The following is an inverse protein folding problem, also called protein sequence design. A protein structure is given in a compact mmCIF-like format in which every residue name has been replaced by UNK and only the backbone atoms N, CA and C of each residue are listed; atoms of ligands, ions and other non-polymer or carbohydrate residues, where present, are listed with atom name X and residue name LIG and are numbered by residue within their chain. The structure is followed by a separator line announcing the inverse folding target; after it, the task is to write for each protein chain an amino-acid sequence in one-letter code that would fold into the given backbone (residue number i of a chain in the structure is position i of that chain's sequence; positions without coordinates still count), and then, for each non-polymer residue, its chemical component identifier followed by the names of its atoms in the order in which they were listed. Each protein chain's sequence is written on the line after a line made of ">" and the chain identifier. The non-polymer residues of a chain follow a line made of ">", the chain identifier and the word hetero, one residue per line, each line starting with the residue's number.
data_IF_535200132302
#
_entry.id   IF_535200132302
#
_cell.length_a   1.000
_cell.length_b   1.000
_cell.length_c   1.000
_cell.angle_alpha   90.00
_cell.angle_beta   90.00
_cell.angle_gamma   90.00
#
_symmetry.space_group_name_H-M   'P 1'
#
loop_
_entity.id
_entity.type
_entity.pdbx_description
1 polymer ?
#
# COMPACT_ATOMS: atom_id res chain seq x y z
N UNK A 1 -0.48 1.20 4.12
CA UNK A 1 -0.93 0.29 3.34
C UNK A 1 -0.20 -1.06 3.34
N UNK A 2 1.21 -0.75 2.77
CA UNK A 2 2.13 -1.87 2.49
C UNK A 2 3.23 -1.70 3.15
N UNK A 3 3.10 -1.53 4.62
CA UNK A 3 3.94 -2.26 6.05
C UNK A 3 3.71 -2.59 6.47
N UNK A 4 3.90 -4.29 6.18
CA UNK A 4 3.71 -5.21 7.41
C UNK A 4 4.48 -5.43 8.34
N UNK A 5 3.84 -6.33 9.17
CA UNK A 5 4.70 -6.52 10.88
C UNK A 5 4.01 -7.44 11.10
N UNK A 6 5.18 -8.63 10.85
CA UNK A 6 4.87 -10.01 11.12
C UNK A 6 4.08 -10.68 12.53
N UNK A 7 4.92 -9.62 13.19
CA UNK A 7 4.26 -9.78 14.73
C UNK A 7 2.77 -9.40 15.31
N UNK A 8 2.17 -8.67 14.27
CA UNK A 8 0.99 -7.80 14.52
C UNK A 8 -0.23 -8.23 13.64
N UNK A 9 0.43 -7.94 12.51
CA UNK A 9 -0.94 -8.34 11.34
C UNK A 9 -0.95 -10.04 11.00
N UNK A 10 -1.90 -10.23 11.19
CA UNK A 10 -2.28 -11.84 10.66
C UNK A 10 -1.84 -12.35 9.62
N UNK A 11 -2.52 -10.77 8.46
CA UNK A 11 -2.32 -11.28 7.29
C UNK A 11 -1.89 -9.86 6.31
N UNK A 12 -1.95 -9.81 5.42
CA UNK A 12 -1.41 -8.92 4.10
C UNK A 12 -2.94 -8.09 4.73
N UNK A 13 -3.81 -8.42 4.19
CA UNK A 13 -5.19 -7.33 4.33
C UNK A 13 -4.82 -6.58 6.01
N UNK A 14 -4.70 -7.15 6.89
CA UNK A 14 -4.70 -6.15 8.07
C UNK A 14 -3.47 -5.09 8.15
N UNK A 15 -2.87 -5.61 7.22
CA UNK A 15 -2.28 -4.39 7.32
C UNK A 15 -2.48 -2.81 6.24
N UNK A 16 -3.16 -3.56 5.39
CA UNK A 16 -4.16 -2.48 4.77
C UNK A 16 -4.85 -1.93 5.39
N UNK A 17 -6.08 -2.88 6.16
CA UNK A 17 -6.84 -1.93 7.09
C UNK A 17 -6.33 -0.83 8.38
N UNK A 18 -5.29 -1.70 8.59
CA UNK A 18 -3.95 -0.39 9.47
C UNK A 18 -4.18 0.96 9.10
N UNK A 19 -4.25 1.02 7.48
CA UNK A 19 -4.19 2.13 7.05
C UNK A 19 -5.61 2.84 6.40
N UNK A 20 -6.68 2.67 7.37
CA UNK A 20 -8.14 2.36 7.09
C UNK A 20 -8.44 3.77 7.09
N UNK A 21 -7.76 4.69 7.71
CA UNK A 21 -8.42 5.99 8.37
C UNK A 21 -7.72 6.98 7.03
N UNK A 22 -7.17 6.48 6.43
CA UNK A 22 -6.42 7.16 4.82
C UNK A 22 -7.54 6.72 3.65
N UNK A 23 -8.28 5.63 3.76
CA UNK A 23 -9.55 5.13 2.72
C UNK A 23 -10.55 5.86 2.35
N UNK A 24 -10.87 5.76 1.39
CA UNK A 24 -12.61 5.98 1.36
C UNK A 24 -13.63 4.68 1.81
N UNK A 25 -14.66 5.12 2.70
CA UNK A 25 -15.43 4.09 2.61
C UNK A 25 -15.61 2.82 2.13
N UNK A 26 -15.84 3.50 0.16
CA UNK A 26 -16.03 2.58 -0.66
C UNK A 26 -15.01 0.87 -0.57
N UNK A 27 -13.36 1.98 -0.86
CA UNK A 27 -12.54 0.92 -1.14
C UNK A 27 -12.03 0.68 0.41
N UNK A 28 -12.16 1.53 1.51
CA UNK A 28 -12.01 0.24 2.69
C UNK A 28 -12.83 -1.41 2.74
N UNK A 29 -14.08 -1.16 2.39
CA UNK A 29 -15.25 -2.42 2.06
C UNK A 29 -14.70 -3.03 0.89
N UNK A 30 -14.18 -2.91 -0.06
CA UNK A 30 -13.38 -3.63 -0.96
C UNK A 30 -12.13 -4.49 -0.40
N UNK A 31 -11.22 -3.40 0.86
CA UNK A 31 -9.92 -4.59 0.75
C UNK A 31 -10.73 -5.10 2.07
N UNK A 32 -11.92 -5.03 3.24
CA UNK A 32 -12.36 -6.09 3.31
C UNK A 32 -12.61 -7.28 2.89
N UNK A 33 -13.24 -7.31 1.80
CA UNK A 33 -13.97 -8.27 0.71
C UNK A 33 -12.84 -8.85 0.15
N UNK A 34 -11.25 -8.72 0.38
CA UNK A 34 -10.17 -9.00 -0.41
C UNK A 34 -10.11 -10.87 0.33
N UNK A 35 -10.10 -11.90 -0.06
CA UNK A 35 -8.92 -13.00 0.64
C UNK A 35 -8.33 -12.92 1.28
N UNK A 36 -7.98 -13.38 2.92
CA UNK A 36 -6.94 -13.39 3.77
C UNK A 36 -5.38 -13.56 3.00
N UNK A 37 -5.05 -12.79 2.43
CA UNK A 37 -3.46 -13.48 2.21
C UNK A 37 -2.69 -13.93 3.36
N UNK A 38 -2.05 -14.74 4.10
CA UNK A 38 -1.25 -15.31 4.78
C UNK A 38 0.10 -14.75 4.98
N UNK A 39 1.05 -14.17 5.89
CA UNK A 39 2.03 -13.76 5.92
C UNK A 39 3.04 -14.99 6.12
N UNK A 40 4.38 -14.74 5.05
CA UNK A 40 4.85 -16.22 4.57
C UNK A 40 5.51 -16.99 6.25
N UNK A 41 5.43 -18.42 6.74
CA UNK A 41 5.65 -18.84 7.85
C UNK A 41 7.20 -18.29 8.00
N UNK A 42 8.25 -18.16 6.64
CA UNK A 42 9.67 -17.78 6.98
C UNK A 42 9.96 -16.56 7.80
N UNK A 43 8.86 -15.20 7.35
CA UNK A 43 8.43 -14.08 8.10
C UNK A 43 8.19 -14.14 9.44
N UNK A 44 7.26 -14.91 9.71
CA UNK A 44 6.91 -15.13 11.03
C UNK A 44 8.27 -15.79 11.96
N UNK A 45 9.28 -16.55 11.76
CA UNK A 45 10.53 -17.58 12.57
C UNK A 45 11.59 -15.75 12.57
N UNK A 46 11.60 -15.16 11.83
CA UNK A 46 12.29 -13.84 11.59
C UNK A 46 11.74 -12.47 12.15
N UNK A 47 10.52 -12.90 12.36
CA UNK A 47 9.81 -11.61 13.36
C UNK A 47 9.91 -10.29 12.14
N UNK A 48 9.64 -10.66 10.71
CA UNK A 48 9.65 -9.79 9.54
C UNK A 48 8.97 -8.22 9.98
N UNK A 49 9.27 -7.21 9.52
CA UNK A 49 8.71 -6.32 9.12
C UNK A 49 9.13 -5.94 7.78
N UNK A 50 8.09 -5.30 7.17
CA UNK A 50 8.50 -4.44 5.62
C UNK A 50 8.39 -3.55 5.62
N UNK A 51 10.70 -2.98 5.43
CA UNK A 51 10.31 -1.41 5.00
C UNK A 51 10.11 -0.69 3.65
N UNK A 52 9.15 0.29 3.23
CA UNK A 52 8.54 0.63 2.23
C UNK A 52 9.09 1.75 1.93
N UNK A 53 9.90 1.70 0.70
CA UNK A 53 10.79 2.94 0.20
C UNK A 53 10.12 3.32 -1.25
N UNK A 54 9.30 4.56 -1.12
CA UNK A 54 8.86 4.93 -2.44
C UNK A 54 9.68 6.22 -2.96
N UNK A 55 9.42 6.32 -4.49
CA UNK A 55 10.26 7.26 -5.56
C UNK A 55 8.55 7.45 -6.06
N UNK A 56 8.55 9.16 -6.28
CA UNK A 56 7.89 9.48 -7.32
C UNK A 56 8.11 9.26 -8.66
N UNK A 57 7.27 9.02 -9.16
CA UNK A 57 7.37 8.69 -11.15
C UNK A 57 6.64 9.66 -11.71
N UNK A 58 6.93 10.14 -12.69
CA UNK A 58 6.09 10.86 -13.75
C UNK A 58 4.88 10.20 -14.43
N UNK A 59 4.36 10.91 -14.04
CA UNK A 59 2.59 10.26 -14.56
C UNK A 59 2.50 9.93 -16.64
N UNK A 60 2.08 8.72 -16.15
CA UNK A 60 1.88 8.37 -17.89
C UNK A 60 1.20 8.80 -18.10
N UNK A 61 1.25 8.39 -19.67
CA UNK A 61 0.09 9.12 -20.27
C UNK A 61 -1.38 8.80 -20.74
N UNK A 62 -1.87 9.62 -20.59
CA UNK A 62 -3.55 8.90 -20.47
C UNK A 62 -3.68 8.92 -18.72
N UNK A 63 -2.96 9.50 -17.45
CA UNK A 63 -3.38 9.37 -16.55
C UNK A 63 -4.21 10.62 -16.27
N UNK A 64 -5.20 10.52 -15.39
CA UNK A 64 -6.26 11.52 -14.74
C UNK A 64 -5.67 13.12 -14.56
N UNK A 65 -5.73 13.89 -15.16
CA UNK A 65 -5.44 15.50 -14.62
C UNK A 65 -5.59 15.52 -13.11
N UNK A 66 -4.80 16.24 -12.57
CA UNK A 66 -5.28 16.35 -10.93
C UNK A 66 -6.22 17.81 -11.26
N UNK A 67 -7.08 17.58 -10.20
CA UNK A 67 -8.23 18.82 -10.29
C UNK A 67 -9.10 19.03 -8.63
N UNK A 68 -9.22 19.89 -8.24
CA UNK A 68 -9.81 20.39 -7.20
C UNK A 68 -10.70 19.28 -6.21
N UNK A 69 -11.20 18.19 -6.58
CA UNK A 69 -11.48 17.26 -6.26
C UNK A 69 -11.19 15.82 -6.44
N UNK A 70 -10.18 15.47 -7.26
CA UNK A 70 -9.71 14.62 -7.97
C UNK A 70 -8.07 14.17 -7.66
N UNK A 71 -7.58 13.49 -7.60
CA UNK A 71 -5.74 13.45 -8.53
C UNK A 71 -5.47 11.87 -8.39
N UNK A 72 -4.02 11.75 -9.21
CA UNK A 72 -3.52 10.79 -9.29
C UNK A 72 -2.19 10.79 -8.97
N UNK A 73 -1.37 9.89 -8.35
CA UNK A 73 -0.15 9.91 -8.08
C UNK A 73 0.13 8.37 -8.35
N UNK A 74 1.29 7.95 -9.14
CA UNK A 74 2.78 7.41 -9.38
C UNK A 74 3.63 7.18 -8.54
N UNK A 75 4.18 5.78 -8.05
CA UNK A 75 5.34 5.73 -7.63
C UNK A 75 6.19 4.35 -7.45
N UNK A 76 7.17 4.52 -7.34
CA UNK A 76 7.86 3.37 -7.57
C UNK A 76 8.33 3.22 -6.23
N UNK A 77 7.77 1.62 -5.98
CA UNK A 77 7.93 1.02 -4.67
C UNK A 77 8.75 -0.06 -4.47
N UNK A 78 9.48 0.07 -3.20
CA UNK A 78 10.96 -0.80 -3.35
C UNK A 78 10.46 -1.46 -1.93
N UNK A 79 10.14 -2.58 -1.57
CA UNK A 79 10.12 -3.21 -0.43
C UNK A 79 10.66 -4.52 0.02
N UNK A 80 11.34 -4.13 1.03
CA UNK A 80 12.70 -5.13 1.89
C UNK A 80 11.57 -5.94 3.15
N UNK A 81 11.61 -7.03 2.75
CA UNK A 81 11.68 -7.83 4.17
C UNK A 81 12.82 -7.62 4.92
N UNK A 82 12.90 -7.41 6.24
CA UNK A 82 14.12 -7.19 7.28
C UNK A 82 13.11 -8.32 8.72
N UNK A 83 14.15 -9.07 8.76
CA UNK A 83 14.00 -9.59 10.02
C UNK A 83 14.45 -9.10 11.14
N UNK A 84 13.82 -8.88 12.74
CA UNK A 84 14.55 -8.28 13.85
C UNK A 84 15.59 -9.31 14.31
N UNK A 85 15.92 -10.44 13.83
CA UNK A 85 16.98 -11.29 14.08
C UNK A 85 18.22 -10.69 12.97
N UNK A 86 18.27 -9.70 12.11
CA UNK A 86 19.17 -9.06 11.28
C UNK A 86 18.83 -10.18 9.78
N UNK A 87 18.26 -11.06 9.68
CA UNK A 87 17.55 -11.98 8.35
C UNK A 87 17.07 -10.93 7.47
N UNK A 88 17.24 -10.81 6.14
CA UNK A 88 17.04 -9.93 5.02
C UNK A 88 16.51 -11.30 4.11
N UNK A 89 15.47 -10.74 3.31
CA UNK A 89 14.26 -11.16 1.95
C UNK A 89 14.64 -10.37 1.67
N UNK A 90 14.39 -10.99 0.10
CA UNK A 90 14.55 -10.77 -1.13
C UNK A 90 13.87 -9.20 -1.67
N UNK A 91 14.30 -8.25 -1.97
CA UNK A 91 13.96 -6.84 -1.97
C UNK A 91 12.55 -7.25 -3.35
N UNK A 92 11.74 -6.69 -3.59
CA UNK A 92 10.67 -6.52 -4.48
C UNK A 92 10.69 -5.17 -5.01
N UNK A 93 10.23 -5.04 -6.06
CA UNK A 93 10.18 -3.70 -7.04
C UNK A 93 8.81 -3.41 -7.40
N UNK A 94 7.69 -2.93 -6.80
CA UNK A 94 6.52 -2.72 -7.68
C UNK A 94 6.09 -0.95 -8.33
N UNK A 95 5.36 -0.69 -9.33
CA UNK A 95 4.48 0.94 -9.40
C UNK A 95 3.40 0.46 -9.17
N UNK A 96 3.07 1.81 -8.14
CA UNK A 96 1.85 1.43 -7.42
C UNK A 96 1.55 2.94 -8.19
N UNK A 97 -0.24 2.71 -8.61
CA UNK A 97 -0.93 3.70 -9.37
C UNK A 97 -2.33 3.93 -8.14
N UNK A 98 -2.20 5.07 -7.80
CA UNK A 98 -2.92 5.64 -6.91
C UNK A 98 -4.25 6.85 -7.06
N UNK A 99 -5.41 6.54 -6.99
CA UNK A 99 -6.19 7.52 -6.89
C UNK A 99 -6.74 8.40 -6.09
N UNK A 100 -6.73 9.20 -5.59
CA UNK A 100 -7.34 10.37 -4.45
C UNK A 100 -8.60 11.22 -4.92
N UNK A 101 -9.59 11.15 -3.70
CA UNK A 101 -10.65 12.26 -3.80
C UNK A 101 -10.42 13.06 -2.47
N UNK A 102 -11.61 13.72 -2.25
CA UNK A 102 -11.80 14.64 -1.15
C UNK A 102 -13.35 15.09 -1.67
N UNK A 103 -14.07 15.22 -0.94
CA UNK A 103 -15.38 16.32 -1.10
C UNK A 103 -15.11 17.79 -1.51
N UNK A 104 -14.05 18.63 -1.08
CA UNK A 104 -14.04 19.90 -1.44
C UNK A 104 -12.33 20.31 -1.18
N UNK A 105 -12.16 21.57 -1.48
CA UNK A 105 -10.75 21.82 -1.75
C UNK A 105 -9.95 22.04 -0.20
N UNK A 106 -10.70 21.98 0.47
CA UNK A 106 -10.59 21.52 2.57
C UNK A 106 -10.15 20.43 2.93
N UNK A 107 -11.07 19.93 2.72
CA UNK A 107 -10.73 18.24 2.83
C UNK A 107 -9.97 17.61 2.61
N UNK A 108 -9.37 16.40 3.69
CA UNK A 108 -7.77 15.32 3.70
C UNK A 108 -8.30 14.57 2.56
N UNK A 109 -7.16 14.60 1.62
CA UNK A 109 -7.14 13.63 0.41
C UNK A 109 -7.76 12.03 0.87
N UNK A 110 -8.54 10.98 0.37
CA UNK A 110 -8.31 10.32 0.73
C UNK A 110 -8.48 9.09 -0.73
N UNK A 111 -7.23 8.05 -0.15
CA UNK A 111 -7.65 7.05 -1.41
C UNK A 111 -8.89 6.11 -1.66
N UNK A 112 -9.01 6.66 -2.86
CA UNK A 112 -10.37 5.96 -3.62
C UNK A 112 -10.05 4.13 -3.85
N UNK A 113 -8.84 4.40 -4.60
CA UNK A 113 -8.46 3.15 -5.46
C UNK A 113 -6.79 2.94 -5.14
N UNK A 114 -6.13 2.10 -5.75
CA UNK A 114 -4.98 1.70 -5.62
C UNK A 114 -4.36 0.26 -6.30
N UNK A 115 -3.68 0.44 -8.12
CA UNK A 115 -3.08 -0.41 -8.36
C UNK A 115 -1.81 -1.00 -8.12
N UNK A 116 -1.66 -2.25 -8.42
CA UNK A 116 -0.12 -2.27 -8.00
C UNK A 116 0.36 -3.51 -9.49
N UNK A 117 1.09 -2.78 -10.15
CA UNK A 117 1.98 -3.50 -11.16
C UNK A 117 3.64 -3.66 -10.74
N UNK A 118 3.87 -5.43 -11.20
CA UNK A 118 4.99 -5.94 -10.76
C UNK A 118 5.45 -7.24 -10.98
N UNK A 119 6.63 -7.65 -10.84
CA UNK A 119 6.85 -9.15 -10.15
C UNK A 119 7.42 -9.16 -9.10
#
# INVERSE_FOLDING_TARGET
>A
MYTVDSTVDEGLRNAKLRAARYLTPAFKTEIDAEPMQHIPIEWRQHRVYLAVRLRPLRREAGAPTDGPTGAYRQWEMTTVPTGRDRWRGTPRKAVVYMSLVRSSGHDPWRISDVIVSGE
#
